data_IF_101525233841
#
_entry.id   IF_101525233841
#
_cell.length_a   1.000
_cell.length_b   1.000
_cell.length_c   1.000
_cell.angle_alpha   90.00
_cell.angle_beta   90.00
_cell.angle_gamma   90.00
#
_symmetry.space_group_name_H-M   'P 1'
#
loop_
_entity.id
_entity.type
_entity.pdbx_description
1 polymer ?
#
# COMPACT_ATOMS: atom_id res chain seq x y z
N UNK A 1 63.97 -2.64 34.73
CA UNK A 1 63.26 -2.67 33.14
C UNK A 1 62.10 -2.63 33.55
N UNK A 2 61.03 -2.01 32.99
CA UNK A 2 59.87 -2.40 32.64
C UNK A 2 59.02 -2.65 31.74
N UNK A 3 58.35 -3.84 31.65
CA UNK A 3 57.00 -4.01 31.48
C UNK A 3 55.46 -4.36 31.55
N UNK A 4 54.79 -2.97 31.58
CA UNK A 4 53.55 -3.51 31.73
C UNK A 4 52.72 -4.07 30.62
N UNK A 5 51.34 -4.90 30.97
CA UNK A 5 50.96 -5.57 29.95
C UNK A 5 49.78 -4.23 29.03
N UNK A 6 49.83 -4.55 27.45
CA UNK A 6 49.12 -4.07 26.81
C UNK A 6 47.71 -4.56 26.76
N UNK A 7 46.78 -3.72 27.58
CA UNK A 7 45.55 -3.63 27.25
C UNK A 7 44.80 -3.77 25.55
N UNK A 8 45.15 -4.42 24.73
CA UNK A 8 44.01 -4.05 23.49
C UNK A 8 42.74 -4.09 23.75
N UNK A 9 42.53 -2.82 23.87
CA UNK A 9 40.85 -2.39 23.55
C UNK A 9 40.39 -2.20 21.90
N UNK A 10 40.28 -3.29 21.33
CA UNK A 10 39.41 -3.66 20.80
C UNK A 10 38.24 -2.63 19.93
N UNK A 11 38.05 -1.56 19.78
CA UNK A 11 36.98 -0.93 19.55
C UNK A 11 35.86 -1.35 18.79
N UNK A 12 34.80 -1.70 19.13
CA UNK A 12 33.50 -1.79 18.44
C UNK A 12 33.97 -0.47 17.66
N UNK A 13 33.85 -0.68 16.01
CA UNK A 13 33.47 0.42 15.02
C UNK A 13 32.10 -0.08 14.84
N UNK A 14 31.45 0.91 14.83
CA UNK A 14 30.08 1.39 15.11
C UNK A 14 29.58 1.05 13.23
N UNK A 15 28.72 -0.66 13.60
CA UNK A 15 28.14 -0.98 12.70
C UNK A 15 26.48 -0.08 12.30
N UNK A 16 26.02 0.28 12.97
CA UNK A 16 24.52 1.08 13.05
C UNK A 16 24.25 2.28 12.25
N UNK A 17 25.77 2.97 12.12
CA UNK A 17 25.47 4.05 10.96
C UNK A 17 25.23 3.67 9.33
N UNK A 18 25.97 2.76 9.23
CA UNK A 18 25.87 2.10 7.64
C UNK A 18 24.16 1.45 7.17
N UNK A 19 23.72 1.02 7.90
CA UNK A 19 22.11 0.69 7.75
C UNK A 19 21.41 1.90 7.71
N UNK A 20 21.43 2.63 8.32
CA UNK A 20 20.68 3.97 8.61
C UNK A 20 20.57 4.91 6.95
N UNK A 21 22.35 5.00 6.89
CA UNK A 21 22.56 5.73 5.02
C UNK A 21 21.96 4.85 4.35
N UNK A 22 21.65 3.88 4.10
CA UNK A 22 21.38 2.83 3.23
C UNK A 22 19.89 2.51 2.90
N UNK A 23 19.20 2.82 4.13
CA UNK A 23 18.04 2.80 4.08
C UNK A 23 17.44 4.64 3.44
N UNK A 24 18.18 4.93 4.02
CA UNK A 24 17.51 6.80 3.40
C UNK A 24 18.14 6.70 1.89
N UNK A 25 19.49 5.90 1.23
CA UNK A 25 19.50 6.31 -0.08
C UNK A 25 18.35 5.29 -0.52
N UNK A 26 18.02 4.13 -0.18
CA UNK A 26 16.87 3.09 -0.89
C UNK A 26 15.43 3.85 -0.98
N UNK A 27 15.09 5.00 0.24
CA UNK A 27 14.04 5.03 0.88
C UNK A 27 13.62 6.26 -0.43
N UNK A 28 15.49 7.21 -0.59
CA UNK A 28 15.07 8.32 -1.63
C UNK A 28 14.74 8.22 -3.13
N UNK A 29 15.35 6.51 -3.31
CA UNK A 29 15.43 6.04 -4.68
C UNK A 29 14.01 5.37 -5.33
N UNK A 30 13.22 4.93 -4.13
CA UNK A 30 11.81 4.97 -4.51
C UNK A 30 10.94 5.99 -4.56
N UNK A 31 11.09 7.21 -3.62
CA UNK A 31 10.18 8.38 -3.78
C UNK A 31 10.84 8.84 -5.64
N UNK A 32 11.72 8.68 -5.61
CA UNK A 32 12.09 9.51 -7.32
C UNK A 32 11.78 8.15 -8.43
N UNK A 33 11.06 7.00 -7.86
CA UNK A 33 10.50 6.27 -8.97
C UNK A 33 9.38 6.54 -8.98
N UNK A 34 8.72 7.17 -7.75
CA UNK A 34 7.53 7.83 -7.84
C UNK A 34 7.18 8.67 -8.41
N UNK A 35 7.77 9.72 -8.69
CA UNK A 35 8.27 11.27 -8.95
C UNK A 35 8.06 10.92 -10.27
N UNK A 36 8.65 9.71 -11.07
CA UNK A 36 8.88 9.44 -12.53
C UNK A 36 7.75 9.17 -13.00
N UNK A 37 7.20 8.35 -12.17
CA UNK A 37 5.88 6.87 -13.01
C UNK A 37 4.11 7.64 -12.26
N UNK A 38 4.64 8.55 -11.97
CA UNK A 38 2.88 9.26 -11.35
C UNK A 38 2.84 10.54 -12.14
N UNK A 39 1.88 10.91 -12.18
CA UNK A 39 1.24 12.38 -12.95
C UNK A 39 1.09 13.23 -12.34
N UNK A 40 1.47 14.10 -10.67
CA UNK A 40 1.31 15.10 -10.28
C UNK A 40 2.02 14.51 -8.94
N UNK A 41 3.15 15.60 -8.48
CA UNK A 41 3.89 15.67 -7.23
C UNK A 41 2.83 14.92 -6.22
N UNK A 42 1.59 15.44 -5.80
CA UNK A 42 0.83 14.71 -4.92
C UNK A 42 0.70 13.44 -4.98
N UNK A 43 0.42 13.10 -6.26
CA UNK A 43 0.18 11.30 -6.53
C UNK A 43 1.45 10.72 -5.86
N UNK A 44 2.72 11.47 -6.93
CA UNK A 44 3.90 10.99 -6.47
C UNK A 44 4.32 10.13 -4.58
N UNK A 45 3.51 11.55 -3.86
CA UNK A 45 3.54 11.54 -2.48
C UNK A 45 3.09 10.48 -1.54
N UNK A 46 1.54 10.17 -2.55
CA UNK A 46 0.16 9.48 -1.79
C UNK A 46 1.12 8.20 -2.13
N UNK A 47 0.89 7.92 -3.46
CA UNK A 47 1.55 6.87 -3.76
C UNK A 47 3.43 5.95 -3.37
N UNK A 48 3.95 6.46 -3.25
CA UNK A 48 5.05 6.62 -2.20
C UNK A 48 4.76 5.97 -0.55
N UNK A 49 4.27 6.69 0.04
CA UNK A 49 3.94 6.80 1.48
C UNK A 49 2.83 5.90 1.17
N UNK A 50 1.74 5.30 0.52
CA UNK A 50 1.17 4.49 0.62
C UNK A 50 1.65 3.07 0.79
N UNK A 51 2.37 2.92 -0.82
CA UNK A 51 3.36 1.46 -0.77
C UNK A 51 4.18 1.49 0.98
N UNK A 52 4.90 2.19 1.16
CA UNK A 52 5.57 2.42 2.58
C UNK A 52 4.60 1.32 3.50
N UNK A 53 3.70 2.07 3.56
CA UNK A 53 2.26 1.73 4.49
C UNK A 53 2.50 0.13 4.24
N UNK A 54 2.04 0.07 3.03
CA UNK A 54 1.54 -1.37 2.88
C UNK A 54 2.94 -2.47 3.24
N UNK A 55 4.26 -2.22 2.76
CA UNK A 55 5.32 -2.94 3.26
C UNK A 55 5.58 -3.10 4.91
N UNK A 56 5.01 -1.58 5.51
CA UNK A 56 5.13 -1.73 7.13
C UNK A 56 4.16 -2.49 7.68
N UNK A 57 2.99 -3.40 6.65
CA UNK A 57 2.05 -4.00 6.25
C UNK A 57 2.11 -5.36 7.18
N UNK A 58 3.53 -5.81 5.92
CA UNK A 58 3.60 -7.39 5.61
C UNK A 58 2.89 -7.62 4.85
N UNK A 59 2.03 -6.66 3.76
CA UNK A 59 1.11 -7.49 3.00
C UNK A 59 1.81 -8.48 1.74
N UNK A 60 2.77 -7.92 1.12
CA UNK A 60 3.87 -8.94 0.23
C UNK A 60 4.72 -9.84 0.67
N UNK A 61 5.06 -10.09 1.91
CA UNK A 61 5.29 -11.56 3.01
C UNK A 61 3.97 -12.26 2.79
N UNK A 62 2.66 -12.11 2.88
CA UNK A 62 1.17 -12.70 3.27
C UNK A 62 0.78 -13.53 2.01
N UNK A 63 0.94 -12.14 1.12
CA UNK A 63 0.33 -12.75 -0.37
C UNK A 63 1.43 -12.43 -1.67
N UNK A 64 2.12 -13.46 -2.23
CA UNK A 64 2.91 -13.06 -3.14
C UNK A 64 2.56 -12.20 -4.27
N UNK A 65 3.58 -10.79 -4.75
CA UNK A 65 3.26 -10.33 -6.22
C UNK A 65 4.51 -10.65 -7.02
N UNK A 66 4.33 -11.08 -7.88
CA UNK A 66 5.65 -11.29 -9.21
C UNK A 66 6.09 -10.35 -9.79
N UNK A 67 5.87 -9.21 -9.78
CA UNK A 67 6.15 -7.60 -10.05
C UNK A 67 6.50 -6.93 -9.39
N UNK A 68 7.27 -5.61 -9.88
CA UNK A 68 8.04 -4.40 -8.82
C UNK A 68 6.45 -4.19 -8.11
N UNK A 69 6.27 -4.43 -7.00
CA UNK A 69 4.63 -3.87 -5.69
C UNK A 69 4.66 -2.39 -5.98
N UNK A 70 5.54 -1.45 -6.17
CA UNK A 70 5.43 -0.38 -6.43
C UNK A 70 4.63 -0.06 -7.40
N UNK A 71 4.03 -0.99 -8.32
CA UNK A 71 3.40 -0.84 -9.43
C UNK A 71 1.92 -0.73 -9.32
N UNK A 72 1.71 -1.10 -7.95
CA UNK A 72 -0.21 -1.78 -7.24
C UNK A 72 -0.18 -0.27 -7.14
N UNK A 73 0.84 1.16 -6.30
CA UNK A 73 0.52 1.81 -6.06
C UNK A 73 0.49 3.37 -6.95
N UNK A 74 1.04 3.05 -7.84
CA UNK A 74 0.87 3.68 -8.99
C UNK A 74 0.29 3.66 -10.28
N UNK A 75 -0.55 1.95 -9.64
CA UNK A 75 -1.35 1.55 -10.62
C UNK A 75 -2.79 2.28 -10.12
N UNK A 76 -2.90 2.45 -8.98
CA UNK A 76 -3.83 3.40 -8.55
C UNK A 76 -4.19 5.11 -8.34
N UNK A 77 -2.70 5.46 -8.11
CA UNK A 77 -2.56 6.68 -8.49
C UNK A 77 -2.92 7.07 -10.28
N UNK A 78 -2.98 6.23 -11.05
CA UNK A 78 -3.53 5.94 -12.48
C UNK A 78 -5.11 6.22 -12.34
N UNK A 79 -5.43 5.42 -11.68
CA UNK A 79 -6.99 5.34 -11.61
C UNK A 79 -7.35 6.81 -11.10
N UNK A 80 -7.01 7.18 -9.18
CA UNK A 80 -7.19 8.63 -9.27
C UNK A 80 -7.42 9.56 -10.31
N UNK A 81 -6.14 9.71 -10.60
CA UNK A 81 -5.59 10.89 -11.61
C UNK A 81 -6.59 11.10 -12.80
N UNK A 82 -6.86 9.67 -13.53
CA UNK A 82 -7.56 9.78 -15.03
C UNK A 82 -9.38 9.87 -14.47
N UNK A 83 -9.79 9.90 -13.91
CA UNK A 83 -10.77 9.97 -12.96
C UNK A 83 -10.75 11.78 -12.21
N UNK A 84 -9.76 12.17 -12.10
CA UNK A 84 -9.96 13.77 -11.22
C UNK A 84 -9.91 13.40 -10.09
N UNK A 85 -9.85 12.56 -9.16
CA UNK A 85 -10.32 12.45 -7.88
C UNK A 85 -9.56 13.95 -7.30
N UNK A 86 -9.80 14.20 -6.70
CA UNK A 86 -9.05 15.15 -5.71
C UNK A 86 -8.33 14.74 -4.30
N UNK A 87 -6.88 15.14 -4.80
CA UNK A 87 -5.87 14.65 -3.46
C UNK A 87 -6.32 14.62 -1.75
N UNK A 88 -7.19 15.38 -1.61
CA UNK A 88 -8.32 14.76 -0.06
C UNK A 88 -8.60 13.14 -0.33
N UNK A 89 -9.57 13.40 -1.20
CA UNK A 89 -10.41 12.14 -1.45
C UNK A 89 -9.56 10.60 -1.55
N UNK A 90 -8.42 11.04 -2.35
CA UNK A 90 -7.27 10.02 -2.69
C UNK A 90 -6.52 9.65 -0.91
N UNK A 91 -6.01 11.07 -0.91
CA UNK A 91 -5.70 10.29 1.09
C UNK A 91 -6.53 9.52 1.74
N UNK A 92 -7.92 10.06 1.57
CA UNK A 92 -9.14 9.26 2.26
C UNK A 92 -9.36 8.04 2.02
N UNK A 93 -9.44 7.63 1.02
CA UNK A 93 -9.63 6.66 0.57
C UNK A 93 -8.64 5.76 0.55
N UNK A 94 -7.20 5.76 0.01
CA UNK A 94 -6.05 5.37 0.55
C UNK A 94 -5.31 4.77 2.07
N UNK A 95 -6.26 5.87 3.02
CA UNK A 95 -6.14 5.28 4.33
C UNK A 95 -7.11 4.52 4.95
N UNK A 96 -7.92 4.88 4.62
CA UNK A 96 -9.51 3.41 4.96
C UNK A 96 -9.18 1.92 4.11
N UNK A 97 -8.27 2.28 2.89
CA UNK A 97 -8.06 0.79 2.58
C UNK A 97 -6.52 0.14 3.05
N UNK A 98 -5.95 1.05 3.90
CA UNK A 98 -5.16 0.51 4.85
C UNK A 98 -5.43 -0.11 5.92
N UNK A 99 -6.50 0.72 6.70
CA UNK A 99 -7.37 0.06 7.46
C UNK A 99 -7.93 -1.25 7.77
N UNK A 100 -8.72 -1.17 6.37
CA UNK A 100 -9.37 -2.81 5.84
C UNK A 100 -8.04 -3.72 5.52
N UNK A 101 -6.95 -3.08 5.26
CA UNK A 101 -5.92 -4.48 4.87
C UNK A 101 -5.56 -4.79 6.04
N UNK A 102 -5.20 -3.97 7.47
CA UNK A 102 -4.73 -4.37 8.61
C UNK A 102 -5.51 -5.02 9.75
N UNK A 103 -7.10 -4.45 9.14
CA UNK A 103 -7.80 -5.14 10.15
C UNK A 103 -8.54 -6.73 9.50
N UNK A 104 -8.28 -7.34 8.02
CA UNK A 104 -8.79 -8.42 7.51
C UNK A 104 -7.96 -9.23 8.18
N UNK A 105 -8.11 -10.74 8.64
CA UNK A 105 -7.90 -11.59 9.62
C UNK A 105 -6.59 -12.71 8.25
N UNK A 106 -5.52 -12.33 8.64
CA UNK A 106 -4.37 -13.41 8.46
C UNK A 106 -4.79 -14.27 7.51
N UNK A 107 -5.62 -15.32 8.11
CA UNK A 107 -5.92 -16.36 7.95
C UNK A 107 -6.57 -16.06 6.61
N UNK A 108 -7.25 -15.22 6.03
CA UNK A 108 -8.41 -15.03 5.41
C UNK A 108 -7.49 -14.22 3.71
N UNK A 109 -6.29 -13.38 4.26
CA UNK A 109 -5.16 -12.99 3.39
C UNK A 109 -4.93 -14.07 2.45
N UNK A 110 -4.01 -15.26 3.65
CA UNK A 110 -3.10 -16.40 2.98
C UNK A 110 -4.44 -17.19 2.63
N UNK A 111 -5.89 -17.29 2.84
CA UNK A 111 -7.02 -17.89 1.85
C UNK A 111 -7.00 -17.69 0.78
N UNK A 112 -6.97 -16.15 0.17
CA UNK A 112 -7.14 -15.41 -1.06
C UNK A 112 -5.82 -15.38 -1.87
N UNK A 113 -4.65 -15.46 -1.15
CA UNK A 113 -3.47 -16.35 -1.97
C UNK A 113 -3.66 -17.17 -2.35
N UNK A 114 -3.80 -18.46 -1.86
CA UNK A 114 -4.27 -20.19 -2.17
C UNK A 114 -5.37 -20.11 -3.17
N UNK A 115 -5.76 -18.82 -3.39
CA UNK A 115 -7.08 -19.04 -4.47
C UNK A 115 -6.67 -18.20 -5.76
N UNK A 116 -5.56 -18.24 -6.01
CA UNK A 116 -4.38 -17.43 -6.95
C UNK A 116 -4.60 -15.99 -6.74
N UNK A 117 -5.42 -15.37 -6.25
CA UNK A 117 -5.39 -13.88 -5.94
C UNK A 117 -3.76 -13.22 -5.34
N UNK A 118 -3.61 -12.23 -5.95
CA UNK A 118 -2.11 -11.79 -5.70
C UNK A 118 -2.69 -10.35 -4.71
N UNK A 119 -1.20 -9.77 -4.07
CA UNK A 119 -1.40 -8.59 -3.70
C UNK A 119 -1.95 -7.32 -3.95
N UNK A 120 -1.56 -7.48 -5.76
CA UNK A 120 -2.12 -6.64 -6.76
C UNK A 120 -3.57 -6.38 -6.14
N UNK A 121 -4.88 -7.59 -6.88
CA UNK A 121 -6.11 -7.69 -7.12
C UNK A 121 -6.66 -7.57 -5.47
N UNK A 122 -6.22 -7.67 -4.36
CA UNK A 122 -6.07 -7.26 -2.76
C UNK A 122 -6.54 -5.85 -2.56
N UNK A 123 -5.07 -5.15 -2.64
CA UNK A 123 -4.29 -3.81 -2.66
C UNK A 123 -5.71 -2.92 -2.90
N UNK A 124 -5.72 -3.50 -4.36
CA UNK A 124 -6.45 -2.70 -5.32
C UNK A 124 -7.93 -2.76 -5.08
N UNK A 125 -8.59 -3.72 -4.74
CA UNK A 125 -10.30 -3.79 -4.54
C UNK A 125 -10.24 -3.32 -3.02
N UNK A 126 -9.76 -3.73 -2.02
CA UNK A 126 -10.05 -2.82 -0.90
C UNK A 126 -9.39 -1.67 -0.85
N UNK A 127 -8.67 -0.67 -2.29
CA UNK A 127 -9.20 0.67 -2.24
C UNK A 127 -10.03 0.81 -3.22
N UNK A 128 -10.78 -0.10 -4.28
CA UNK A 128 -12.19 0.11 -5.01
C UNK A 128 -13.24 0.02 -3.83
N UNK A 129 -13.32 -0.41 -2.67
CA UNK A 129 -14.09 -0.53 -1.65
C UNK A 129 -14.55 0.81 -0.55
N UNK A 130 -13.30 1.02 -0.31
CA UNK A 130 -13.21 2.61 0.54
C UNK A 130 -13.08 3.36 -0.58
N UNK A 131 -13.60 3.62 -1.90
CA UNK A 131 -13.51 4.64 -3.00
C UNK A 131 -15.43 4.32 -2.32
N UNK A 132 -15.77 3.23 -3.02
CA UNK A 132 -17.59 3.45 -2.97
C UNK A 132 -18.11 3.34 -1.43
N UNK A 133 -17.41 3.34 -0.69
CA UNK A 133 -17.47 3.98 0.92
C UNK A 133 -17.78 5.54 1.20
N UNK A 134 -16.62 6.39 0.53
CA UNK A 134 -16.19 7.46 0.99
C UNK A 134 -17.23 7.88 -0.35
N UNK A 135 -16.67 8.38 -1.26
CA UNK A 135 -16.98 9.09 -2.92
C UNK A 135 -18.05 8.74 -3.24
N UNK A 136 -19.73 8.14 -2.75
CA UNK A 136 -20.67 7.89 -3.68
C UNK A 136 -20.65 7.29 -4.76
N UNK A 137 -19.78 6.58 -5.72
CA UNK A 137 -19.48 5.61 -6.78
C UNK A 137 -19.34 6.71 -8.11
N UNK A 138 -18.44 7.53 -7.49
CA UNK A 138 -17.64 8.33 -8.72
C UNK A 138 -16.77 7.62 -9.82
N UNK A 139 -16.12 6.65 -9.55
CA UNK A 139 -15.61 5.45 -10.44
C UNK A 139 -16.59 4.32 -10.13
N UNK A 140 -16.81 3.60 -11.37
CA UNK A 140 -17.88 2.27 -11.17
C UNK A 140 -17.45 1.24 -11.20
N UNK A 141 -17.59 0.35 -10.35
CA UNK A 141 -16.96 -1.49 -10.94
C UNK A 141 -16.73 -1.53 -12.01
N UNK A 142 -16.84 -1.07 -12.99
CA UNK A 142 -16.92 -1.65 -14.34
C UNK A 142 -16.16 -0.74 -15.13
N UNK A 143 -15.63 0.18 -14.39
CA UNK A 143 -14.48 1.34 -14.88
C UNK A 143 -13.65 0.63 -14.36
N UNK A 144 -13.32 0.27 -12.70
CA UNK A 144 -11.88 -0.55 -12.34
C UNK A 144 -11.50 -1.64 -13.43
N UNK A 145 -12.72 -2.48 -13.82
CA UNK A 145 -13.01 -3.38 -14.75
C UNK A 145 -12.21 -3.05 -16.09
N UNK A 146 -12.14 -1.64 -16.57
CA UNK A 146 -11.77 -1.38 -17.56
C UNK A 146 -10.28 -1.19 -17.77
N UNK A 147 -9.74 -0.77 -16.62
CA UNK A 147 -8.66 0.10 -16.61
C UNK A 147 -7.96 -1.28 -16.08
N UNK A 148 -8.18 -2.00 -14.89
CA UNK A 148 -7.25 -3.34 -14.64
C UNK A 148 -7.52 -4.23 -14.57
N UNK A 149 -8.96 -4.70 -14.32
CA UNK A 149 -10.10 -6.28 -14.20
C UNK A 149 -9.86 -7.04 -15.15
N UNK A 150 -9.76 -6.05 -16.23
CA UNK A 150 -9.72 -7.69 -17.34
C UNK A 150 -8.45 -8.22 -17.70
N UNK A 151 -7.30 -8.02 -16.82
CA UNK A 151 -6.12 -8.63 -16.72
C UNK A 151 -6.23 -9.68 -15.85
N UNK A 152 -6.95 -9.72 -14.48
CA UNK A 152 -7.30 -10.62 -13.60
C UNK A 152 -8.31 -11.29 -13.25
N UNK A 153 -9.25 -10.53 -13.93
CA UNK A 153 -10.68 -11.45 -14.04
C UNK A 153 -10.86 -11.34 -15.50
N UNK A 154 -11.99 -13.02 -15.72
CA UNK A 154 -12.56 -13.13 -17.18
C UNK A 154 -13.75 -12.40 -17.18
N UNK A 155 -14.64 -11.65 -16.22
CA UNK A 155 -15.69 -10.98 -16.69
C UNK A 155 -16.03 -9.63 -15.48
N UNK A 156 -16.65 -8.83 -15.02
CA UNK A 156 -16.96 -7.59 -14.54
C UNK A 156 -17.89 -8.40 -12.93
N UNK A 157 -18.99 -9.81 -13.34
CA UNK A 157 -19.25 -10.53 -12.55
C UNK A 157 -18.43 -10.98 -11.83
N UNK A 158 -17.16 -11.80 -12.07
CA UNK A 158 -16.62 -12.76 -11.46
C UNK A 158 -15.12 -11.74 -10.83
N UNK A 159 -15.17 -10.35 -11.34
CA UNK A 159 -14.45 -9.21 -10.48
C UNK A 159 -15.49 -9.06 -9.44
N UNK A 160 -16.54 -8.94 -9.60
CA UNK A 160 -17.94 -8.24 -8.68
C UNK A 160 -17.97 -9.32 -7.67
N UNK A 161 -18.06 -10.59 -7.33
CA UNK A 161 -17.84 -11.71 -6.76
C UNK A 161 -16.85 -11.78 -6.08
N UNK A 162 -15.40 -11.34 -6.32
CA UNK A 162 -14.01 -11.19 -5.54
C UNK A 162 -14.49 -10.15 -4.54
N UNK A 163 -14.89 -8.75 -4.99
CA UNK A 163 -15.04 -7.63 -4.40
C UNK A 163 -16.38 -8.63 -3.58
N UNK A 164 -17.19 -8.91 -3.44
CA UNK A 164 -18.37 -9.30 -2.58
C UNK A 164 -17.82 -10.33 -1.65
N UNK A 165 -16.59 -11.42 -1.96
CA UNK A 165 -15.80 -12.56 -1.10
C UNK A 165 -14.77 -11.39 0.16
N UNK A 166 -14.41 -10.24 -0.49
CA UNK A 166 -13.30 -9.48 0.24
C UNK A 166 -14.21 -8.78 1.51
N UNK A 167 -15.62 -8.31 0.69
CA UNK A 167 -16.43 -6.94 1.49
C UNK A 167 -17.17 -8.52 2.37
N UNK A 168 -17.57 -9.66 2.44
CA UNK A 168 -18.52 -10.28 3.08
C UNK A 168 -17.60 -10.94 3.80
N UNK A 169 -16.37 -12.01 3.54
CA UNK A 169 -15.45 -12.92 4.50
C UNK A 169 -14.52 -11.75 5.06
N UNK A 170 -14.12 -10.50 4.32
CA UNK A 170 -12.64 -9.88 4.52
C UNK A 170 -13.30 -8.87 5.61
N UNK A 171 -14.29 -8.23 5.84
CA UNK A 171 -14.63 -7.00 6.29
C UNK A 171 -15.89 -7.47 6.80
N UNK A 172 -16.31 -8.42 6.84
CA UNK A 172 -17.31 -9.07 7.85
C UNK A 172 -18.87 -8.48 7.69
N UNK A 173 -18.85 -7.76 6.24
CA UNK A 173 -20.04 -6.87 6.05
C UNK A 173 -19.28 -5.18 6.69
N UNK A 174 -18.43 -5.06 7.21
CA UNK A 174 -18.56 -3.89 7.49
C UNK A 174 -17.20 -2.90 7.02
N UNK A 175 -18.04 -1.86 6.48
CA UNK A 175 -17.13 -0.35 6.02
C UNK A 175 -16.89 0.54 6.54
N UNK A 176 -17.38 0.60 7.68
CA UNK A 176 -17.53 1.79 8.81
C UNK A 176 -16.26 1.09 9.53
N UNK A 177 -15.17 3.02 9.75
CA UNK A 177 -13.98 2.93 10.16
C UNK A 177 -13.88 4.03 11.15
N UNK A 178 -13.47 3.92 12.61
CA UNK A 178 -12.96 5.05 13.21
C UNK A 178 -12.43 6.16 12.41
N UNK A 179 -13.16 7.53 12.57
CA UNK A 179 -12.78 8.67 11.85
C UNK A 179 -11.35 9.30 12.50
N UNK A 180 -10.72 9.11 13.48
CA UNK A 180 -9.49 9.23 14.41
C UNK A 180 -8.37 8.27 13.83
N UNK A 181 -8.81 6.97 13.20
CA UNK A 181 -7.65 6.27 13.06
C UNK A 181 -7.47 6.28 11.44
N UNK A 182 -8.41 6.91 10.24
CA UNK A 182 -8.23 7.53 9.34
C UNK A 182 -7.48 8.67 9.04
N UNK A 183 -7.64 9.58 10.43
CA UNK A 183 -6.61 10.94 10.28
C UNK A 183 -5.47 10.35 10.63
N UNK A 184 -4.83 9.56 11.59
CA UNK A 184 -3.86 8.78 11.33
C UNK A 184 -2.81 8.34 10.35
N UNK A 185 -3.64 7.92 9.60
CA UNK A 185 -3.30 7.39 8.25
C UNK A 185 -3.17 8.52 7.01
N UNK A 186 -4.21 9.19 7.05
CA UNK A 186 -3.77 10.67 6.21
C UNK A 186 -2.86 11.31 6.41
N UNK A 187 -2.54 11.68 8.08
CA UNK A 187 -1.24 12.54 8.47
C UNK A 187 -0.05 11.93 7.70
N UNK A 188 -0.06 10.11 7.86
CA UNK A 188 1.09 9.67 7.58
C UNK A 188 1.58 10.08 5.78
N UNK A 189 0.05 9.55 4.74
CA UNK A 189 0.02 9.61 3.93
C UNK A 189 0.49 10.62 3.01
N UNK A 190 0.44 12.09 3.98
CA UNK A 190 0.48 13.30 3.28
C UNK A 190 1.55 14.08 3.77
N UNK A 191 2.69 12.86 4.68
CA UNK A 191 3.76 13.29 5.39
C UNK A 191 4.63 13.42 4.38
N UNK A 192 5.72 14.44 4.24
CA UNK A 192 7.05 14.54 3.62
C UNK A 192 7.93 12.99 3.66
N UNK A 193 8.36 12.50 2.80
CA UNK A 193 9.55 11.17 2.80
C UNK A 193 10.57 11.82 3.83
N UNK A 194 10.78 11.54 4.79
CA UNK A 194 12.03 11.43 5.26
C UNK A 194 13.17 11.12 5.27
#
# INVERSE_FOLDING_TARGET
>A
MAVAPQVSVAAAVDDDDDDDLQGRKQAQADYIYFVKNTYSKQCALLGYNFHAQLCSLGVYDLIPYDQDTRLISVTLMYIFYKYQLHPCDIALNLATALIYIQETPREMLEKLGRLGHNAFNIVVYYTYLAHAWNDDVTIKLKDWYNEVGRLYFPSIAAMNDFVWAIFSEGRGFHLFVEERRVGRYVKKLCSLPM
#
